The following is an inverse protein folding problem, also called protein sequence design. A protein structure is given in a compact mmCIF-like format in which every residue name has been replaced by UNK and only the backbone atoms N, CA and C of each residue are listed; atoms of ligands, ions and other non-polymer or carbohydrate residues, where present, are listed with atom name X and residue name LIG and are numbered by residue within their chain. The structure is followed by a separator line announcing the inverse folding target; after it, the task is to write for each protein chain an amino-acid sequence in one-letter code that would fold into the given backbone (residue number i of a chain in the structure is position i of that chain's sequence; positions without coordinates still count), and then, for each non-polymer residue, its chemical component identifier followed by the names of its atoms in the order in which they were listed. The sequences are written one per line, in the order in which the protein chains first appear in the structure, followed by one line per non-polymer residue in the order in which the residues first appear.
data_IF_863937083932
#
_entry.id   IF_863937083932
#
_cell.length_a   1.000
_cell.length_b   1.000
_cell.length_c   1.000
_cell.angle_alpha   90.00
_cell.angle_beta   90.00
_cell.angle_gamma   90.00
#
_symmetry.space_group_name_H-M   'P 1'
#
loop_
_entity.id
_entity.type
_entity.pdbx_description
1 polymer ?
#
# COMPACT_ATOMS: atom_id res chain seq x y z
N UNK A 1 -36.39 34.13 -0.63
CA UNK A 1 -35.16 34.35 -0.53
C UNK A 1 -34.34 33.31 -0.30
N UNK A 2 -33.13 32.75 -0.91
CA UNK A 2 -32.01 31.84 -0.30
C UNK A 2 -31.59 31.52 0.58
N UNK A 3 -31.87 30.75 1.06
CA UNK A 3 -30.82 29.79 2.71
C UNK A 3 -29.90 29.15 1.78
N UNK A 4 -28.81 29.99 1.84
CA UNK A 4 -27.26 29.63 1.91
C UNK A 4 -26.66 28.81 2.78
N UNK A 5 -26.52 27.72 3.53
CA UNK A 5 -25.44 27.53 4.50
C UNK A 5 -25.99 25.81 4.75
N UNK A 6 -24.93 25.52 3.74
CA UNK A 6 -23.72 24.77 4.40
C UNK A 6 -23.13 23.99 3.47
N UNK A 7 -22.06 24.78 3.22
CA UNK A 7 -20.26 24.31 2.79
C UNK A 7 -19.69 23.52 3.97
N UNK A 8 -19.47 22.35 2.94
CA UNK A 8 -18.08 21.94 3.36
C UNK A 8 -17.45 20.53 4.83
N UNK A 9 -18.05 19.12 4.36
CA UNK A 9 -16.92 18.47 4.69
C UNK A 9 -16.69 17.77 3.45
N UNK A 10 -15.66 17.50 3.37
CA UNK A 10 -15.08 16.40 2.18
C UNK A 10 -15.57 14.99 2.68
N UNK A 11 -16.10 14.28 2.30
CA UNK A 11 -16.08 13.07 2.41
C UNK A 11 -14.45 12.64 1.32
N UNK A 12 -13.67 12.80 2.36
CA UNK A 12 -11.91 12.32 1.78
C UNK A 12 -11.89 10.95 2.25
N UNK A 13 -12.72 10.14 1.16
CA UNK A 13 -12.58 8.49 0.99
C UNK A 13 -11.69 7.84 0.33
N UNK A 14 -10.38 9.11 -0.08
CA UNK A 14 -9.40 9.36 -0.18
C UNK A 14 -8.19 8.30 -0.22
N UNK A 15 -7.91 7.77 1.47
CA UNK A 15 -6.89 7.82 2.22
C UNK A 15 -7.09 7.14 3.87
N UNK A 16 -7.83 5.79 2.32
CA UNK A 16 -8.54 4.79 3.42
C UNK A 16 -7.21 3.75 3.97
N UNK A 17 -5.86 3.91 3.64
CA UNK A 17 -5.23 3.28 4.22
C UNK A 17 -4.74 3.12 5.62
N UNK A 18 -4.62 1.92 6.22
CA UNK A 18 -4.07 1.92 7.79
C UNK A 18 -2.47 2.56 7.46
N UNK A 19 -2.59 2.71 8.49
CA UNK A 19 -0.65 3.38 9.01
C UNK A 19 0.11 2.33 8.52
N UNK A 20 0.17 0.94 8.89
CA UNK A 20 0.63 0.17 8.46
C UNK A 20 0.80 -0.48 7.23
N UNK A 21 0.10 -0.56 6.55
CA UNK A 21 -0.36 -0.75 5.36
C UNK A 21 0.30 0.06 3.93
N UNK A 22 0.16 1.90 4.22
CA UNK A 22 0.99 3.28 3.88
C UNK A 22 2.73 2.97 3.65
N UNK A 23 2.87 1.98 5.46
CA UNK A 23 4.14 2.43 5.40
C UNK A 23 4.51 0.99 4.48
N UNK A 24 4.12 -0.09 4.78
CA UNK A 24 4.53 -1.13 3.36
C UNK A 24 4.59 -0.84 1.85
N UNK A 25 3.31 -0.29 1.97
CA UNK A 25 3.18 0.40 0.54
C UNK A 25 4.72 1.36 0.10
N UNK A 26 4.70 2.20 0.65
CA UNK A 26 6.38 3.16 0.55
C UNK A 26 7.57 2.46 0.57
N UNK A 27 7.64 1.44 0.89
CA UNK A 27 8.83 1.07 0.74
C UNK A 27 8.48 -0.75 -0.43
N UNK A 28 7.72 -0.66 -0.93
CA UNK A 28 7.70 -1.44 -2.05
C UNK A 28 8.06 -0.36 -3.41
N UNK A 29 8.97 -1.16 -4.49
CA UNK A 29 9.60 -0.39 -5.54
C UNK A 29 8.04 -0.68 -6.69
N UNK A 30 8.63 -0.23 -7.71
CA UNK A 30 7.96 -0.81 -9.14
C UNK A 30 8.06 -1.78 -9.69
N UNK A 31 7.20 -2.55 -10.31
CA UNK A 31 7.41 -3.79 -10.78
C UNK A 31 8.32 -3.91 -11.92
N UNK A 32 9.29 -5.74 -11.59
CA UNK A 32 10.51 -5.74 -11.18
C UNK A 32 11.82 -5.31 -10.48
N UNK A 33 11.20 -4.67 -9.21
CA UNK A 33 11.73 -4.16 -7.81
C UNK A 33 10.93 -4.67 -6.65
N UNK A 34 10.68 -6.10 -6.87
CA UNK A 34 10.07 -7.02 -6.00
C UNK A 34 10.84 -7.09 -4.81
N UNK A 35 10.33 -6.75 -3.35
CA UNK A 35 10.97 -7.23 -2.55
C UNK A 35 10.51 -8.36 -1.61
N UNK A 36 11.05 -8.79 -0.74
CA UNK A 36 10.52 -9.89 -0.38
C UNK A 36 10.54 -9.47 1.06
N UNK A 37 9.55 -10.32 2.21
CA UNK A 37 8.83 -10.22 3.29
C UNK A 37 10.16 -9.49 4.35
N UNK A 38 11.17 -10.13 4.62
CA UNK A 38 12.31 -9.59 4.95
C UNK A 38 13.38 -8.52 4.63
N UNK A 39 12.65 -8.26 3.44
CA UNK A 39 13.48 -6.69 3.04
C UNK A 39 12.51 -5.22 2.85
N UNK A 40 11.04 -6.01 3.07
CA UNK A 40 9.84 -5.28 3.34
C UNK A 40 10.15 -4.55 4.90
N UNK A 41 10.29 -5.53 5.90
CA UNK A 41 10.57 -5.33 7.03
C UNK A 41 11.75 -4.45 7.20
N UNK A 42 12.76 -4.80 7.03
CA UNK A 42 14.18 -3.91 7.15
C UNK A 42 13.80 -2.70 6.80
N UNK A 43 13.42 -2.03 5.06
CA UNK A 43 13.15 -1.09 4.48
C UNK A 43 12.47 -0.49 5.73
N UNK A 44 11.46 -0.67 6.32
CA UNK A 44 9.70 -0.22 6.86
C UNK A 44 10.61 -0.02 7.92
N UNK A 45 11.27 -0.59 8.61
CA UNK A 45 12.29 -0.28 10.00
C UNK A 45 13.22 0.91 10.01
N UNK A 46 13.98 0.67 8.69
CA UNK A 46 14.79 1.96 8.14
C UNK A 46 14.55 3.22 7.80
N UNK A 47 13.17 3.25 7.58
CA UNK A 47 11.91 4.58 7.67
C UNK A 47 12.18 5.30 8.62
N UNK A 48 12.51 4.98 9.93
CA UNK A 48 12.21 5.74 11.01
C UNK A 48 11.09 6.33 11.62
N UNK A 49 10.33 5.48 10.83
CA UNK A 49 8.61 5.81 11.01
C UNK A 49 8.00 5.15 11.87
N UNK A 50 8.84 4.34 12.79
CA UNK A 50 8.49 3.30 13.78
C UNK A 50 8.77 2.18 13.92
N UNK A 51 8.57 1.19 15.08
CA UNK A 51 9.15 -0.21 15.19
C UNK A 51 9.20 -1.10 14.12
N UNK A 52 9.88 -1.94 14.16
CA UNK A 52 9.90 -3.20 12.81
C UNK A 52 8.80 -3.73 12.88
N UNK A 53 8.28 -4.06 11.57
CA UNK A 53 7.26 -4.73 11.48
C UNK A 53 7.57 -6.13 11.44
N UNK A 54 6.28 -7.17 12.36
CA UNK A 54 6.52 -8.58 12.36
C UNK A 54 6.13 -8.78 10.53
N UNK A 55 6.45 -10.31 10.66
CA UNK A 55 6.04 -10.80 8.91
C UNK A 55 4.48 -10.96 8.91
N UNK A 56 3.66 -11.10 10.17
CA UNK A 56 2.44 -11.52 10.22
C UNK A 56 1.72 -10.46 9.94
N UNK A 57 2.41 -8.90 10.34
CA UNK A 57 1.78 -7.66 9.88
C UNK A 57 2.15 -7.18 8.68
N UNK A 58 3.26 -7.28 7.76
CA UNK A 58 3.33 -7.44 6.62
C UNK A 58 2.61 -8.07 5.59
N UNK A 59 2.72 -9.22 5.90
CA UNK A 59 1.87 -10.29 5.16
C UNK A 59 -0.17 -9.73 5.42
N UNK A 60 -0.53 -9.49 6.42
CA UNK A 60 -1.72 -8.37 6.27
C UNK A 60 -2.10 -7.70 5.59
N UNK A 61 -0.57 -7.08 5.84
CA UNK A 61 -0.91 -5.64 5.01
C UNK A 61 -0.89 -5.64 3.39
N UNK A 62 -0.02 -6.54 2.95
CA UNK A 62 -0.07 -6.98 1.54
C UNK A 62 -1.20 -7.94 1.03
N UNK A 63 -1.88 -8.49 1.73
CA UNK A 63 -3.70 -8.36 1.33
C UNK A 63 -4.32 -7.92 1.44
N UNK A 64 -4.31 -7.15 2.41
CA UNK A 64 -5.18 -5.40 2.18
C UNK A 64 -4.67 -4.76 0.91
N UNK A 65 -3.10 -4.23 0.37
CA UNK A 65 -2.51 -4.13 -0.57
C UNK A 65 -3.12 -4.07 -1.82
N UNK A 66 -2.85 -5.91 -1.81
CA UNK A 66 -3.16 -6.74 -3.04
C UNK A 66 -4.87 -6.68 -3.19
N UNK A 67 -5.32 -6.62 -2.33
CA UNK A 67 -7.11 -6.94 -2.66
C UNK A 67 -7.40 -5.02 -2.86
N UNK A 68 -6.85 -4.20 -2.32
CA UNK A 68 -6.87 -3.21 -3.16
C UNK A 68 -6.55 -2.64 -4.46
N UNK A 69 -5.24 -3.26 -4.95
CA UNK A 69 -4.61 -3.75 -6.09
C UNK A 69 -3.70 -2.58 -6.44
N UNK A 70 -3.24 -2.17 -5.29
CA UNK A 70 -2.35 -1.32 -5.15
C UNK A 70 -0.81 -2.24 -4.58
N UNK A 71 -0.68 -3.21 -4.78
CA UNK A 71 0.27 -4.20 -4.27
C UNK A 71 0.07 -5.43 -5.45
N UNK A 72 1.27 -6.24 -5.89
CA UNK A 72 1.01 -7.46 -6.27
C UNK A 72 2.77 -7.92 -6.09
N UNK A 73 2.16 -9.46 -6.24
CA UNK A 73 3.61 -10.47 -5.84
C UNK A 73 3.32 -11.67 -6.53
N UNK A 74 4.77 -12.55 -7.33
CA UNK A 74 4.61 -13.23 -7.68
C UNK A 74 5.12 -14.60 -6.43
N UNK A 75 4.50 -15.44 -6.31
CA UNK A 75 4.91 -16.71 -5.82
C UNK A 75 6.07 -17.67 -6.76
N UNK A 76 6.83 -17.60 -6.25
CA UNK A 76 7.89 -18.39 -6.88
C UNK A 76 7.72 -20.12 -7.09
N UNK A 77 8.78 -20.68 -6.66
CA UNK A 77 8.04 -22.35 -7.00
C UNK A 77 7.97 -23.29 -5.52
N UNK A 78 7.60 -22.24 -4.46
CA UNK A 78 6.79 -22.36 -3.28
C UNK A 78 5.45 -21.65 -3.48
N UNK A 79 4.38 -22.16 -1.88
CA UNK A 79 3.53 -21.84 -1.86
C UNK A 79 3.27 -20.16 -1.45
N UNK A 80 4.13 -19.50 -1.19
CA UNK A 80 4.36 -18.17 -0.51
C UNK A 80 5.17 -17.19 -1.79
N UNK A 81 4.50 -16.10 -2.12
CA UNK A 81 4.71 -14.77 -3.21
C UNK A 81 6.11 -14.56 -2.03
N UNK A 82 7.26 -14.55 -2.98
CA UNK A 82 8.78 -14.75 -2.61
C UNK A 82 9.29 -13.07 -2.50
N UNK A 83 8.84 -12.20 -4.30
CA UNK A 83 8.74 -11.08 -4.25
C UNK A 83 7.48 -10.54 -4.51
N UNK A 84 7.14 -8.83 -3.87
CA UNK A 84 6.34 -8.03 -3.88
C UNK A 84 6.71 -6.61 -4.28
N UNK A 85 6.05 -6.36 -5.40
CA UNK A 85 6.00 -4.86 -6.11
C UNK A 85 4.50 -4.04 -6.00
N UNK A 86 5.17 -2.72 -5.62
CA UNK A 86 3.61 -1.72 -5.85
C UNK A 86 3.78 -1.77 -7.01
N UNK A 87 1.95 -1.85 -7.62
CA UNK A 87 1.52 -1.79 -8.78
C UNK A 87 1.15 -0.30 -9.10
N UNK A 88 2.05 -0.09 -9.71
CA UNK A 88 1.18 1.63 -10.33
C UNK A 88 -0.45 1.41 -11.23
N UNK A 89 -0.83 1.59 -9.72
CA UNK A 89 -2.17 2.20 -9.93
C UNK A 89 -2.46 3.23 -10.51
N UNK A 90 -2.48 3.19 -11.61
CA UNK A 90 -2.13 4.06 -13.11
C UNK A 90 -3.68 4.98 -12.43
N UNK A 91 -3.82 5.71 -12.10
CA UNK A 91 -4.59 6.55 -11.75
C UNK A 91 -5.07 7.35 -13.00
N UNK A 92 -5.58 6.46 -14.13
CA UNK A 92 -5.76 7.22 -15.33
C UNK A 92 -7.18 8.21 -14.98
N UNK A 93 -6.74 9.50 -14.47
CA UNK A 93 -7.39 10.10 -14.59
C UNK A 93 -7.11 10.93 -16.25
N UNK A 94 -7.30 10.30 -17.51
CA UNK A 94 -7.25 10.03 -18.58
C UNK A 94 -8.98 10.27 -19.51
N UNK A 95 -9.50 11.86 -18.51
CA UNK A 95 -10.14 12.51 -19.62
C UNK A 95 -10.38 12.44 -20.94
N UNK A 96 -10.93 11.92 -21.53
CA UNK A 96 -11.62 12.10 -22.91
C UNK A 96 -13.08 12.35 -22.62
#
# INVERSE_FOLDING_TARGET
MLTHLASTDRSNDDDDLAYTERRVLNVLGPEGSGLSYSQIGDKAASDGKGKPLKRTTIQAALDVLSDQKLADGITGSGREPSLYWRTESTIQGSLK
#
